data_IF_762164010384
#
_entry.id   IF_762164010384
#
_cell.length_a   1.000
_cell.length_b   1.000
_cell.length_c   1.000
_cell.angle_alpha   90.00
_cell.angle_beta   90.00
_cell.angle_gamma   90.00
#
_symmetry.space_group_name_H-M   'P 1'
#
loop_
_entity.id
_entity.type
_entity.pdbx_description
1 polymer ?
#
# COMPACT_ATOMS: atom_id res chain seq x y z
N UNK A 1 -6.32 -19.08 -0.15
CA UNK A 1 -7.12 -17.53 0.07
C UNK A 1 -6.12 -16.73 -0.86
N UNK A 2 -6.95 -15.90 -1.62
CA UNK A 2 -6.53 -15.01 -2.61
C UNK A 2 -5.99 -14.18 -2.25
N UNK A 3 -4.79 -13.16 -1.72
CA UNK A 3 -4.15 -12.73 -0.82
C UNK A 3 -4.23 -11.20 -2.07
N UNK A 4 -4.99 -10.49 -0.93
CA UNK A 4 -5.35 -9.09 -1.65
C UNK A 4 -4.32 -8.07 -1.73
N UNK A 5 -4.08 -7.09 -2.67
CA UNK A 5 -2.68 -6.34 -2.97
C UNK A 5 -3.27 -5.07 -2.86
N UNK A 6 -2.86 -3.73 -2.34
CA UNK A 6 -3.22 -2.41 -2.01
C UNK A 6 -2.38 -1.84 -3.26
N UNK A 7 -2.39 -1.29 -3.83
CA UNK A 7 -1.98 -0.02 -5.31
C UNK A 7 -2.26 0.83 -5.07
N UNK A 8 -0.95 1.79 -5.63
CA UNK A 8 -1.33 3.33 -5.42
C UNK A 8 -1.63 3.27 -6.88
N UNK A 9 -2.56 3.62 -7.02
CA UNK A 9 -3.41 4.12 -8.95
C UNK A 9 -3.26 5.86 -9.29
N UNK A 10 -3.92 6.76 -8.46
CA UNK A 10 -3.72 7.60 -8.21
C UNK A 10 -3.14 8.90 -7.65
N UNK A 11 -1.56 8.53 -7.27
CA UNK A 11 -1.01 8.70 -6.20
C UNK A 11 -0.79 11.00 -6.56
N UNK A 12 -1.38 11.26 -7.59
CA UNK A 12 -1.30 12.70 -7.58
C UNK A 12 -2.92 13.50 -7.53
N UNK A 13 -3.52 12.52 -6.81
CA UNK A 13 -4.57 13.41 -6.26
C UNK A 13 -4.84 13.28 -4.26
N UNK A 14 -3.43 12.67 -3.84
CA UNK A 14 -3.11 12.56 -2.94
C UNK A 14 -3.15 14.22 -1.72
N UNK A 15 -3.84 13.97 -0.84
CA UNK A 15 -3.58 15.65 -0.40
C UNK A 15 -3.03 15.66 0.88
N UNK A 16 -2.61 14.63 1.45
CA UNK A 16 -1.89 14.79 2.85
C UNK A 16 -2.44 14.28 3.97
N UNK A 17 -3.53 13.92 3.51
CA UNK A 17 -4.64 13.80 4.69
C UNK A 17 -4.40 12.35 6.20
N UNK A 18 -3.32 12.07 5.53
CA UNK A 18 -2.88 10.51 6.24
C UNK A 18 -3.83 9.64 7.24
N UNK A 19 -5.67 9.58 6.36
CA UNK A 19 -6.09 8.75 6.90
C UNK A 19 -6.24 7.09 6.65
N UNK A 20 -5.12 7.30 5.77
CA UNK A 20 -4.57 5.51 5.17
C UNK A 20 -3.98 5.12 5.96
N UNK A 21 -3.33 6.11 6.89
CA UNK A 21 -1.95 5.82 7.70
C UNK A 21 -3.01 5.43 8.73
N UNK A 22 -3.81 6.42 9.65
CA UNK A 22 -4.14 5.89 10.53
C UNK A 22 -5.30 5.01 10.52
N UNK A 23 -6.08 4.72 9.31
CA UNK A 23 -6.53 3.39 9.25
C UNK A 23 -5.72 2.04 9.13
N UNK A 24 -4.48 2.16 9.03
CA UNK A 24 -3.29 0.69 9.11
C UNK A 24 -3.01 0.75 10.58
N UNK A 25 -2.98 1.94 10.90
CA UNK A 25 -1.98 1.88 12.74
C UNK A 25 -3.22 1.00 13.54
N UNK A 26 -4.96 1.56 13.25
CA UNK A 26 -5.68 0.87 14.18
C UNK A 26 -5.88 -0.98 14.13
N UNK A 27 -5.65 -1.28 12.72
CA UNK A 27 -5.79 -2.40 12.83
C UNK A 27 -4.50 -3.27 13.48
N UNK A 28 -3.22 -2.44 13.75
CA UNK A 28 -2.18 -2.90 14.36
C UNK A 28 -2.30 -2.39 15.73
N UNK A 29 -3.67 -2.12 15.84
CA UNK A 29 -3.62 -1.46 17.72
C UNK A 29 -2.87 -0.62 18.16
N UNK A 30 -1.66 0.01 17.12
CA UNK A 30 -1.17 1.32 17.89
C UNK A 30 -1.99 2.41 17.39
N UNK A 31 -1.75 3.45 18.04
CA UNK A 31 -2.05 4.90 18.68
C UNK A 31 -1.19 5.95 17.93
N UNK A 32 0.55 5.54 17.92
CA UNK A 32 1.59 6.31 17.17
C UNK A 32 1.16 5.73 15.57
N UNK A 33 1.94 6.98 14.52
CA UNK A 33 1.94 6.30 12.95
C UNK A 33 3.41 6.35 13.01
N UNK A 34 4.29 5.91 13.95
CA UNK A 34 5.62 5.34 13.83
C UNK A 34 5.56 3.94 13.35
N UNK A 35 6.29 3.73 12.36
CA UNK A 35 6.65 1.99 12.17
C UNK A 35 5.43 1.72 10.96
N UNK A 36 4.12 2.84 10.52
CA UNK A 36 3.17 2.60 9.60
C UNK A 36 3.38 2.16 8.48
N UNK A 37 2.94 1.10 7.86
CA UNK A 37 3.27 0.23 6.79
C UNK A 37 2.90 1.40 5.53
N UNK A 38 2.37 2.37 5.82
CA UNK A 38 2.02 3.75 4.88
C UNK A 38 2.70 4.86 5.15
N UNK A 39 3.11 5.22 4.07
CA UNK A 39 3.92 6.65 4.65
C UNK A 39 3.55 7.74 3.82
N UNK A 40 2.90 9.13 3.97
CA UNK A 40 3.01 9.94 3.46
C UNK A 40 3.84 10.96 3.40
N UNK A 41 4.67 11.53 2.14
CA UNK A 41 5.54 12.27 2.06
C UNK A 41 5.14 13.46 0.88
N UNK A 42 5.97 14.52 1.48
CA UNK A 42 5.67 15.75 1.00
C UNK A 42 5.39 16.93 1.18
N UNK A 43 4.28 17.89 0.90
CA UNK A 43 3.99 19.27 1.10
C UNK A 43 3.58 20.33 0.41
N UNK A 44 4.08 21.42 0.13
CA UNK A 44 3.24 22.57 -0.66
C UNK A 44 3.00 21.72 -2.21
N UNK A 45 3.60 21.14 -2.48
CA UNK A 45 3.97 20.85 -4.56
C UNK A 45 3.08 19.61 -4.79
N UNK A 46 2.73 18.96 -3.63
CA UNK A 46 2.01 17.37 -3.57
C UNK A 46 2.90 16.60 -2.77
N UNK A 47 1.68 15.71 -2.83
CA UNK A 47 2.67 14.34 -1.57
C UNK A 47 2.19 12.69 -2.40
N UNK A 48 3.67 12.15 -1.93
CA UNK A 48 3.82 11.34 -2.32
C UNK A 48 3.49 9.57 -1.31
N UNK A 49 3.30 8.49 -1.82
CA UNK A 49 2.37 7.51 -1.10
C UNK A 49 3.46 6.21 -1.24
N UNK A 50 4.12 5.72 0.15
CA UNK A 50 4.79 4.92 -0.10
C UNK A 50 4.06 3.82 0.73
N UNK A 51 4.05 2.62 0.18
CA UNK A 51 3.46 1.24 0.85
C UNK A 51 4.51 0.10 1.09
N UNK A 52 4.77 -0.61 2.69
CA UNK A 52 5.52 -1.11 2.71
C UNK A 52 4.48 -2.92 2.63
N UNK A 53 5.42 -3.76 1.93
CA UNK A 53 4.67 -4.91 1.10
C UNK A 53 3.97 -5.81 2.54
N UNK A 54 4.20 -5.12 4.13
CA UNK A 54 3.23 -5.77 5.10
C UNK A 54 2.06 -5.01 5.41
N UNK A 55 1.67 -3.81 4.77
CA UNK A 55 -0.16 -3.59 4.42
C UNK A 55 -0.75 -4.41 4.04
N UNK A 56 -0.08 -5.16 2.73
CA UNK A 56 -1.21 -6.13 2.33
C UNK A 56 -1.79 -7.46 3.23
N UNK A 57 -1.03 -7.62 4.51
CA UNK A 57 -1.63 -8.41 5.64
C UNK A 57 -2.78 -8.01 6.46
N UNK A 58 -2.44 -6.19 6.07
CA UNK A 58 -4.24 -5.73 6.75
C UNK A 58 -5.68 -5.86 5.77
N UNK A 59 -6.50 -5.37 5.96
CA UNK A 59 -8.01 -5.58 5.27
C UNK A 59 -7.49 -4.07 4.72
N UNK A 60 -6.81 -4.15 3.11
CA UNK A 60 -6.79 -3.53 2.66
C UNK A 60 -7.96 -2.38 1.77
N UNK A 61 -9.34 -3.57 1.96
CA UNK A 61 -10.44 -2.65 1.32
C UNK A 61 -10.48 -1.71 2.03
N UNK A 62 -10.87 -1.95 3.83
CA UNK A 62 -11.04 -0.79 5.04
C UNK A 62 -9.90 0.63 4.26
N UNK A 63 -8.52 0.09 4.00
CA UNK A 63 -7.43 1.29 3.88
C UNK A 63 -8.07 1.75 2.47
N UNK A 64 -8.14 1.10 1.32
CA UNK A 64 -8.61 1.79 0.25
C UNK A 64 -9.83 2.82 0.29
N UNK A 65 -10.56 2.38 0.99
CA UNK A 65 -12.38 3.02 1.81
C UNK A 65 -12.33 4.16 2.25
N UNK A 66 -11.23 4.50 3.04
CA UNK A 66 -11.08 5.74 3.52
C UNK A 66 -10.55 7.07 3.03
N UNK A 67 -10.23 6.49 1.84
CA UNK A 67 -9.36 7.41 1.28
C UNK A 67 -10.17 8.21 0.28
N UNK A 68 -10.46 9.60 0.60
CA UNK A 68 -11.35 10.05 0.47
C UNK A 68 -11.22 11.30 -1.22
N UNK A 69 -10.25 10.48 -1.57
CA UNK A 69 -9.65 10.97 -3.07
C UNK A 69 -8.97 9.94 -4.11
N UNK A 70 -9.78 8.63 -3.48
CA UNK A 70 -9.54 7.15 -4.21
C UNK A 70 -8.59 6.58 -4.43
N UNK A 71 -7.08 7.67 -4.07
CA UNK A 71 -5.93 7.22 -4.36
C UNK A 71 -5.26 5.48 -4.63
N UNK A 72 -6.24 4.46 -3.84
CA UNK A 72 -5.52 4.01 -3.78
C UNK A 72 -6.83 2.46 -4.76
N UNK A 73 -6.45 1.12 -5.34
CA UNK A 73 -6.84 0.46 -5.83
C UNK A 73 -6.68 -0.94 -5.43
N UNK A 74 -7.54 -2.11 -4.57
CA UNK A 74 -7.29 -3.30 -4.16
C UNK A 74 -7.13 -4.36 -5.68
N UNK A 75 -6.55 -4.98 -5.54
CA UNK A 75 -6.72 -6.02 -6.36
C UNK A 75 -6.49 -7.69 -5.83
N UNK A 76 -7.20 -8.44 -6.63
CA UNK A 76 -6.79 -9.85 -6.01
C UNK A 76 -5.56 -10.25 -6.51
N UNK A 77 -4.10 -10.58 -5.94
CA UNK A 77 -3.16 -11.33 -6.45
C UNK A 77 -3.34 -12.91 -6.39
N UNK A 78 -3.70 -13.30 -7.54
CA UNK A 78 -3.23 -14.72 -7.75
C UNK A 78 -1.79 -14.96 -7.58
N UNK A 79 -1.53 -16.40 -7.06
CA UNK A 79 -0.60 -17.28 -7.27
C UNK A 79 0.75 -16.48 -7.17
N UNK A 80 1.84 -17.10 -6.62
CA UNK A 80 3.43 -16.66 -6.59
C UNK A 80 4.10 -17.15 -7.49
N UNK A 81 3.97 -16.19 -8.69
CA UNK A 81 4.63 -16.61 -9.86
C UNK A 81 6.58 -16.63 -9.35
N UNK A 82 6.74 -17.31 -8.58
CA UNK A 82 8.48 -18.24 -8.53
C UNK A 82 9.10 -17.34 -9.63
N UNK A 83 9.88 -16.21 -9.58
CA UNK A 83 10.94 -15.73 -10.89
C UNK A 83 11.83 -17.03 -10.34
N UNK A 84 11.57 -18.07 -11.29
CA UNK A 84 13.19 -19.12 -12.11
C UNK A 84 13.88 -17.88 -12.90
N UNK A 85 14.71 -17.55 -12.20
CA UNK A 85 16.06 -17.47 -13.25
C UNK A 85 16.35 -18.73 -14.07
N UNK A 86 15.91 -18.60 -14.64
CA UNK A 86 16.95 -19.65 -16.10
C UNK A 86 18.69 -19.00 -16.40
N UNK A 87 19.44 -19.29 -15.67
CA UNK A 87 20.92 -18.84 -15.96
C UNK A 87 20.74 -20.00 -16.95
N UNK A 88 21.19 -18.90 -17.98
CA UNK A 88 21.62 -19.36 -19.16
C UNK A 88 23.11 -20.02 -19.46
N UNK A 89 23.46 -21.28 -19.64
CA UNK A 89 24.73 -21.87 -20.08
C UNK A 89 25.03 -21.17 -20.85
N UNK A 90 26.14 -20.47 -20.90
CA UNK A 90 26.60 -20.18 -22.08
C UNK A 90 28.23 -20.46 -22.25
N UNK A 91 28.80 -21.31 -22.23
CA UNK A 91 30.04 -21.98 -23.03
C UNK A 91 31.42 -21.63 -22.14
#
# INVERSE_FOLDING_TARGET
>A
MNKKILKVSFPEKCIGCELCVLAAQRQVGKASFEGSPIRIMGGKKGYDIHLDPSVNDLDVNKISEICPKGCFSVEEGGQEEGLEFKAEEDV
#
